data_IF_338081533145
#
_entry.id   IF_338081533145
#
_cell.length_a   1.000
_cell.length_b   1.000
_cell.length_c   1.000
_cell.angle_alpha   90.00
_cell.angle_beta   90.00
_cell.angle_gamma   90.00
#
_symmetry.space_group_name_H-M   'P 1'
#
loop_
_entity.id
_entity.type
_entity.pdbx_description
1 polymer ?
#
# COMPACT_ATOMS: atom_id res chain seq x y z
N UNK A 1 -4.06 -0.21 77.77
CA UNK A 1 -3.00 -1.21 77.72
C UNK A 1 -1.64 -1.02 78.08
N UNK A 2 -1.44 -1.77 79.08
CA UNK A 2 -0.03 -1.45 79.41
C UNK A 2 1.45 -0.84 78.30
N UNK A 3 2.24 0.30 78.78
CA UNK A 3 3.33 0.44 77.98
C UNK A 3 4.01 -0.15 78.67
N UNK A 4 5.22 -0.68 77.11
CA UNK A 4 6.32 -1.69 77.41
C UNK A 4 7.43 -0.81 79.05
N UNK A 5 7.28 0.69 78.77
CA UNK A 5 7.71 1.24 80.19
C UNK A 5 6.89 1.46 81.40
N UNK A 6 5.65 1.45 81.20
CA UNK A 6 4.85 1.16 82.22
C UNK A 6 5.12 -0.43 82.74
N UNK A 7 5.59 -1.30 82.20
CA UNK A 7 6.24 -3.14 82.62
C UNK A 7 7.58 -2.69 83.35
N UNK A 8 8.14 -1.79 83.01
CA UNK A 8 9.76 -1.61 83.11
C UNK A 8 9.33 -1.15 84.74
N UNK A 9 8.26 -0.06 84.84
CA UNK A 9 7.87 0.40 86.11
C UNK A 9 7.62 0.00 87.08
N UNK A 10 6.45 -1.02 87.13
CA UNK A 10 6.12 -1.76 88.28
C UNK A 10 6.67 -1.88 89.40
N UNK A 11 6.33 -1.93 90.46
CA UNK A 11 6.80 -2.22 91.82
C UNK A 11 5.96 -2.85 92.08
N UNK A 12 6.07 -4.37 93.11
CA UNK A 12 5.88 -5.18 93.67
C UNK A 12 5.57 -5.19 95.48
N UNK A 13 4.41 -4.96 95.86
CA UNK A 13 4.55 -5.44 97.80
C UNK A 13 5.54 -6.88 98.24
N UNK A 14 5.65 -6.80 99.12
CA UNK A 14 6.41 -8.09 99.48
C UNK A 14 5.71 -8.41 100.83
N UNK A 15 4.97 -9.77 100.14
CA UNK A 15 4.38 -10.72 100.93
C UNK A 15 5.27 -11.97 101.77
N UNK A 16 4.78 -12.33 102.65
CA UNK A 16 5.32 -13.50 103.86
C UNK A 16 5.72 -14.59 103.17
N UNK A 17 5.32 -14.77 101.95
CA UNK A 17 5.36 -16.15 100.78
C UNK A 17 5.51 -15.61 99.83
N UNK A 18 6.27 -15.53 98.29
CA UNK A 18 6.14 -14.54 97.13
C UNK A 18 7.48 -15.22 96.71
N UNK A 19 7.20 -14.94 95.35
CA UNK A 19 8.46 -15.11 94.58
C UNK A 19 9.32 -14.18 94.31
N UNK A 20 10.64 -14.70 93.95
CA UNK A 20 11.65 -14.40 94.03
C UNK A 20 12.05 -12.76 93.46
N UNK A 21 12.34 -11.53 93.38
CA UNK A 21 12.26 -10.72 93.00
C UNK A 21 13.50 -10.24 91.79
N UNK A 22 14.19 -10.96 92.12
CA UNK A 22 15.12 -10.84 90.56
C UNK A 22 14.85 -12.23 89.71
N UNK A 23 13.96 -13.08 89.54
CA UNK A 23 13.06 -13.98 88.51
C UNK A 23 11.85 -12.99 88.00
N UNK A 24 11.36 -12.12 89.17
CA UNK A 24 9.92 -11.48 88.77
C UNK A 24 11.01 -10.49 87.49
N UNK A 25 11.33 -9.78 88.06
CA UNK A 25 12.25 -8.70 87.57
C UNK A 25 12.80 -9.27 86.20
N UNK A 26 13.42 -10.21 85.85
CA UNK A 26 13.99 -10.68 84.63
C UNK A 26 13.03 -10.87 83.44
N UNK A 27 11.87 -11.57 83.99
CA UNK A 27 10.65 -11.70 83.30
C UNK A 27 10.04 -10.01 82.68
N UNK A 28 9.76 -9.44 83.68
CA UNK A 28 9.20 -8.42 83.36
C UNK A 28 10.33 -7.59 82.52
N UNK A 29 11.27 -7.55 82.63
CA UNK A 29 12.18 -7.35 81.07
C UNK A 29 12.16 -7.89 79.59
N UNK A 30 12.27 -8.99 79.94
CA UNK A 30 11.78 -10.07 78.67
C UNK A 30 10.85 -9.74 78.46
N UNK A 31 9.39 -9.57 79.23
CA UNK A 31 8.24 -9.13 78.51
C UNK A 31 7.62 -7.72 78.31
N UNK A 32 8.89 -6.65 78.45
CA UNK A 32 8.58 -5.29 78.26
C UNK A 32 9.46 -5.39 76.72
N UNK A 33 10.42 -5.81 76.94
CA UNK A 33 11.34 -6.37 75.21
C UNK A 33 10.16 -7.19 73.87
N UNK A 34 9.78 -8.53 74.25
CA UNK A 34 8.52 -8.69 73.23
C UNK A 34 7.75 -7.95 73.15
N UNK A 35 7.39 -7.15 74.22
CA UNK A 35 6.08 -6.15 74.02
C UNK A 35 6.38 -5.13 72.65
N UNK A 36 7.95 -4.76 73.32
CA UNK A 36 8.07 -3.84 72.40
C UNK A 36 8.99 -4.29 70.60
N UNK A 37 9.32 -5.20 70.54
CA UNK A 37 9.56 -5.70 69.56
C UNK A 37 7.93 -5.91 68.73
N UNK A 38 6.38 -6.55 69.56
CA UNK A 38 5.45 -7.02 68.83
C UNK A 38 4.80 -5.83 68.83
N UNK A 39 5.02 -4.29 69.15
CA UNK A 39 4.74 -3.23 68.81
C UNK A 39 5.32 -2.23 67.71
N UNK A 40 6.56 -2.71 67.93
CA UNK A 40 7.55 -1.96 65.83
C UNK A 40 6.94 -3.35 65.03
N UNK A 41 6.65 -4.32 64.70
CA UNK A 41 6.23 -5.74 63.85
C UNK A 41 5.33 -5.28 63.86
N UNK A 42 4.35 -4.62 64.58
CA UNK A 42 2.74 -4.53 64.23
C UNK A 42 2.84 -3.20 63.36
N UNK A 43 3.32 -2.02 63.44
CA UNK A 43 3.68 -0.54 63.32
C UNK A 43 4.20 -0.74 61.88
N UNK A 44 5.59 -1.93 61.64
CA UNK A 44 5.83 -2.31 60.25
C UNK A 44 4.74 -3.24 59.08
N UNK A 45 4.05 -3.79 59.95
CA UNK A 45 3.21 -5.00 59.00
C UNK A 45 1.58 -3.66 58.61
N UNK A 46 1.71 -2.83 59.39
CA UNK A 46 0.35 -1.96 59.39
C UNK A 46 0.71 -1.01 57.96
N UNK A 47 2.19 -0.49 58.01
CA UNK A 47 2.67 0.44 57.06
C UNK A 47 2.56 -0.36 55.76
N UNK A 48 3.21 -1.80 55.70
CA UNK A 48 2.59 -2.99 54.17
C UNK A 48 1.80 -2.37 54.03
N UNK A 49 0.64 -3.06 54.82
CA UNK A 49 -0.68 -3.09 54.67
C UNK A 49 -1.41 -1.92 53.80
N UNK A 50 -0.71 -0.58 54.14
CA UNK A 50 -1.44 0.56 53.90
C UNK A 50 -0.71 0.94 52.56
N UNK A 51 0.43 0.62 52.29
CA UNK A 51 1.60 0.88 50.87
C UNK A 51 0.59 -0.39 50.04
N UNK A 52 0.10 -1.62 50.45
CA UNK A 52 -0.11 -2.77 49.41
C UNK A 52 -1.88 -2.07 49.13
N UNK A 53 -2.63 -1.73 49.92
CA UNK A 53 -4.00 -1.04 50.28
C UNK A 53 -3.86 -0.06 48.84
N UNK A 54 -2.73 0.57 48.88
CA UNK A 54 -2.82 1.87 47.83
C UNK A 54 -2.38 1.39 45.95
N UNK A 55 -1.32 1.10 46.38
CA UNK A 55 -1.22 -0.24 44.87
C UNK A 55 -2.07 -1.13 44.26
N UNK A 56 -2.86 -1.67 45.43
CA UNK A 56 -4.45 -2.11 45.09
C UNK A 56 -5.18 -1.07 43.98
N UNK A 57 -5.66 0.03 44.89
CA UNK A 57 -6.24 0.90 44.64
C UNK A 57 -5.47 1.79 43.22
N UNK A 58 -4.51 1.89 42.58
CA UNK A 58 -3.75 2.18 41.61
C UNK A 58 -3.43 1.30 40.30
N UNK A 59 -3.46 -0.29 40.81
CA UNK A 59 -3.75 -1.12 39.63
C UNK A 59 -5.16 -1.23 39.30
N UNK A 60 -5.94 -0.99 40.10
CA UNK A 60 -7.38 -0.60 39.74
C UNK A 60 -7.97 0.27 38.72
N UNK A 61 -7.20 1.74 38.94
CA UNK A 61 -7.24 2.71 37.94
C UNK A 61 -6.38 2.43 36.76
N UNK A 62 -5.93 1.86 36.83
CA UNK A 62 -4.56 1.24 36.15
C UNK A 62 -5.85 -0.04 34.47
N UNK A 63 -6.28 -0.53 35.38
CA UNK A 63 -7.05 -1.90 34.78
C UNK A 63 -8.43 -0.99 34.24
N UNK A 64 -8.89 -0.10 34.83
CA UNK A 64 -9.83 0.87 34.27
C UNK A 64 -9.44 1.88 32.81
N UNK A 65 -8.51 2.26 32.85
CA UNK A 65 -7.54 2.57 32.08
C UNK A 65 -7.24 2.21 30.81
N UNK A 66 -6.91 0.57 31.00
CA UNK A 66 -6.83 -0.13 30.32
C UNK A 66 -7.92 -0.56 28.95
N UNK A 67 -8.85 -1.24 29.74
CA UNK A 67 -10.23 -1.07 29.61
C UNK A 67 -10.74 -0.29 28.50
N UNK A 68 -10.71 1.22 28.99
CA UNK A 68 -10.85 1.89 28.24
C UNK A 68 -10.07 1.93 27.05
N UNK A 69 -8.53 2.17 27.07
CA UNK A 69 -7.74 2.19 26.16
C UNK A 69 -8.76 1.22 24.98
N UNK A 70 -8.62 -0.16 25.43
CA UNK A 70 -8.80 -1.49 24.40
C UNK A 70 -10.71 -0.79 23.43
N UNK A 71 -11.88 -0.67 24.73
CA UNK A 71 -12.75 -0.23 23.93
C UNK A 71 -12.48 0.85 22.86
N UNK A 72 -11.49 1.85 23.10
CA UNK A 72 -11.81 2.82 22.05
C UNK A 72 -10.69 2.31 20.89
N UNK A 73 -9.67 1.39 21.10
CA UNK A 73 -8.68 0.70 20.01
C UNK A 73 -9.67 0.10 19.00
N UNK A 74 -10.69 -0.66 20.18
CA UNK A 74 -11.79 -1.70 19.40
C UNK A 74 -12.51 -0.57 18.36
N UNK A 75 -13.10 0.43 18.52
CA UNK A 75 -13.89 1.30 18.36
C UNK A 75 -13.62 1.91 16.77
N UNK A 76 -12.04 2.03 17.53
CA UNK A 76 -11.35 2.67 15.97
C UNK A 76 -11.13 1.96 15.12
N UNK A 77 -11.00 0.38 15.45
CA UNK A 77 -10.42 -0.64 14.39
C UNK A 77 -11.87 -1.22 13.85
N UNK A 78 -12.82 -0.53 14.55
CA UNK A 78 -13.91 -0.81 13.75
C UNK A 78 -14.58 0.14 12.72
N UNK A 79 -14.15 1.52 12.93
CA UNK A 79 -14.52 2.37 11.70
C UNK A 79 -13.38 2.58 10.75
N UNK A 80 -12.13 2.34 11.23
CA UNK A 80 -11.02 1.99 10.16
C UNK A 80 -11.81 1.19 8.93
N UNK A 81 -12.04 0.03 9.49
CA UNK A 81 -12.77 -0.87 8.59
C UNK A 81 -13.89 -0.60 7.97
N UNK A 82 -15.44 -0.26 8.20
CA UNK A 82 -16.36 0.42 7.88
C UNK A 82 -15.83 1.48 6.79
N UNK A 83 -14.56 2.94 7.29
CA UNK A 83 -14.38 3.65 6.24
C UNK A 83 -13.88 3.14 5.11
N UNK A 84 -12.77 2.20 4.95
CA UNK A 84 -12.29 1.54 4.15
C UNK A 84 -13.53 0.91 3.32
N UNK A 85 -13.79 -0.03 3.93
CA UNK A 85 -15.03 -0.67 2.95
C UNK A 85 -15.95 0.29 2.13
N UNK A 86 -16.44 2.00 2.38
CA UNK A 86 -17.04 2.30 2.12
C UNK A 86 -16.12 3.43 1.04
N UNK A 87 -15.03 3.07 1.28
CA UNK A 87 -13.79 3.71 0.40
C UNK A 87 -14.01 2.84 -0.78
N UNK A 88 -14.03 1.42 -0.85
CA UNK A 88 -13.85 0.77 -1.54
C UNK A 88 -14.96 0.49 -2.53
N UNK A 89 -15.96 0.32 -2.24
CA UNK A 89 -17.17 0.51 -2.59
C UNK A 89 -17.37 1.43 -3.38
N UNK A 90 -16.71 2.68 -2.89
CA UNK A 90 -17.58 4.06 -3.76
C UNK A 90 -16.44 4.03 -5.03
N UNK A 91 -15.16 3.44 -4.69
CA UNK A 91 -14.11 3.22 -6.24
C UNK A 91 -14.82 2.36 -6.91
N UNK A 92 -15.21 1.32 -6.72
CA UNK A 92 -15.82 0.32 -7.37
C UNK A 92 -16.81 0.81 -8.49
N UNK A 93 -17.71 1.96 -7.99
CA UNK A 93 -18.79 2.40 -8.32
C UNK A 93 -18.18 3.40 -9.02
N UNK A 94 -17.54 4.33 -8.98
CA UNK A 94 -16.91 5.40 -9.87
C UNK A 94 -15.98 4.64 -10.90
N UNK A 95 -15.16 3.84 -10.66
CA UNK A 95 -14.35 2.55 -11.96
C UNK A 95 -15.59 2.18 -12.58
N UNK A 96 -16.60 1.24 -12.55
CA UNK A 96 -17.98 1.39 -12.96
C UNK A 96 -18.41 2.11 -13.95
N UNK A 97 -18.79 3.34 -13.64
CA UNK A 97 -19.23 4.27 -14.30
C UNK A 97 -18.54 4.74 -15.19
N UNK A 98 -17.67 4.70 -14.88
CA UNK A 98 -16.26 5.25 -15.60
C UNK A 98 -15.49 4.65 -16.87
N UNK A 99 -16.41 3.41 -16.75
CA UNK A 99 -15.93 1.61 -17.47
C UNK A 99 -17.04 2.25 -18.79
N UNK A 100 -18.04 2.19 -18.00
CA UNK A 100 -19.33 1.88 -18.42
C UNK A 100 -19.66 3.36 -19.65
N UNK A 101 -19.38 4.51 -19.16
CA UNK A 101 -19.03 5.75 -19.73
C UNK A 101 -17.66 5.44 -21.27
N UNK A 102 -16.58 5.51 -21.00
CA UNK A 102 -15.49 5.15 -21.68
C UNK A 102 -16.18 3.73 -23.08
N UNK A 103 -16.99 2.79 -22.67
CA UNK A 103 -17.48 1.86 -23.46
C UNK A 103 -18.52 2.88 -23.95
N UNK A 104 -19.42 3.35 -23.53
CA UNK A 104 -20.11 3.88 -24.53
C UNK A 104 -19.79 5.34 -25.69
N UNK A 105 -18.65 5.91 -24.98
CA UNK A 105 -18.16 6.72 -25.91
C UNK A 105 -17.43 6.31 -27.07
N UNK A 106 -16.62 4.99 -26.72
CA UNK A 106 -15.67 4.21 -28.09
C UNK A 106 -16.77 3.56 -28.77
N UNK A 107 -18.06 3.06 -28.36
CA UNK A 107 -19.20 2.67 -29.14
C UNK A 107 -19.73 3.46 -30.16
N UNK A 108 -19.89 5.07 -29.93
CA UNK A 108 -20.40 6.11 -30.36
C UNK A 108 -19.42 6.71 -31.71
N UNK A 109 -17.71 6.58 -30.90
CA UNK A 109 -16.94 6.40 -32.08
C UNK A 109 -17.23 5.46 -33.33
N UNK A 110 -17.23 4.57 -32.73
CA UNK A 110 -17.25 3.41 -33.86
C UNK A 110 -18.27 3.52 -35.01
N UNK A 111 -19.52 3.88 -34.85
CA UNK A 111 -20.47 3.98 -35.11
C UNK A 111 -20.75 5.40 -36.32
N UNK A 112 -19.75 6.37 -35.43
CA UNK A 112 -19.58 7.87 -36.58
C UNK A 112 -18.83 7.27 -37.59
N UNK A 113 -17.16 6.41 -37.43
CA UNK A 113 -16.49 6.07 -38.46
C UNK A 113 -16.94 5.13 -39.51
N UNK A 114 -17.73 4.60 -38.76
CA UNK A 114 -18.40 3.22 -39.69
C UNK A 114 -18.94 4.21 -40.99
N UNK A 115 -20.13 4.91 -40.56
CA UNK A 115 -21.09 6.07 -41.16
C UNK A 115 -19.69 7.57 -42.37
N UNK A 116 -19.08 7.43 -41.83
CA UNK A 116 -17.66 8.37 -42.31
C UNK A 116 -16.95 7.06 -43.49
N UNK A 117 -16.90 5.60 -43.32
CA UNK A 117 -16.76 4.99 -44.07
C UNK A 117 -17.47 4.84 -44.92
N UNK A 118 -18.51 4.53 -45.18
CA UNK A 118 -19.49 4.38 -45.88
C UNK A 118 -19.94 5.51 -46.97
N UNK A 119 -20.08 6.57 -46.30
CA UNK A 119 -19.83 7.79 -46.82
C UNK A 119 -18.87 8.04 -48.05
N UNK A 120 -17.18 7.86 -47.43
CA UNK A 120 -16.46 7.42 -48.53
C UNK A 120 -16.49 6.19 -49.58
N UNK A 121 -16.71 5.53 -49.15
CA UNK A 121 -17.00 4.22 -50.16
C UNK A 121 -18.10 4.79 -51.18
N UNK A 122 -19.05 5.58 -50.54
CA UNK A 122 -20.31 5.69 -51.58
C UNK A 122 -19.90 7.26 -52.68
N UNK A 123 -18.92 7.55 -51.89
CA UNK A 123 -18.28 8.70 -53.16
C UNK A 123 -17.08 8.07 -53.74
N UNK A 124 -16.57 7.15 -53.73
CA UNK A 124 -15.64 6.15 -54.76
C UNK A 124 -16.04 5.44 -55.79
N UNK A 125 -17.72 5.20 -55.20
CA UNK A 125 -18.26 4.16 -56.15
C UNK A 125 -18.95 5.41 -57.41
N UNK A 126 -19.53 6.42 -56.65
CA UNK A 126 -20.08 7.36 -57.39
C UNK A 126 -19.03 7.77 -58.88
N UNK A 127 -17.82 8.42 -57.69
CA UNK A 127 -16.80 8.88 -58.57
C UNK A 127 -16.21 8.02 -60.20
N UNK A 128 -16.15 6.39 -59.90
CA UNK A 128 -16.03 5.26 -60.64
C UNK A 128 -17.36 5.49 -61.60
N UNK A 129 -18.64 5.56 -60.98
CA UNK A 129 -19.52 5.64 -62.35
C UNK A 129 -19.76 6.57 -63.34
N UNK A 130 -19.25 8.04 -62.41
CA UNK A 130 -18.97 9.29 -63.52
C UNK A 130 -18.05 8.87 -64.41
N UNK A 131 -16.30 8.45 -63.67
CA UNK A 131 -15.34 8.40 -64.96
C UNK A 131 -16.07 7.37 -66.28
N UNK A 132 -17.13 6.17 -65.38
CA UNK A 132 -16.87 5.21 -67.00
C UNK A 132 -17.79 5.79 -67.64
N UNK A 133 -19.13 6.68 -67.12
CA UNK A 133 -20.22 6.90 -68.26
C UNK A 133 -19.05 8.02 -69.06
N UNK A 134 -18.29 8.85 -68.76
CA UNK A 134 -17.64 10.12 -69.50
C UNK A 134 -16.93 9.12 -70.71
N UNK A 135 -16.42 7.86 -70.41
CA UNK A 135 -15.32 7.08 -71.17
C UNK A 135 -16.69 6.46 -72.48
N UNK A 136 -17.88 5.97 -71.82
CA UNK A 136 -18.66 5.54 -72.90
C UNK A 136 -19.05 6.65 -73.29
N UNK A 137 -19.53 7.80 -73.41
CA UNK A 137 -20.10 8.90 -73.79
C UNK A 137 -18.86 9.59 -74.71
N UNK A 138 -17.73 9.66 -74.85
CA UNK A 138 -16.11 9.68 -75.43
C UNK A 138 -16.66 8.66 -76.68
N UNK A 139 -16.49 7.60 -76.42
CA UNK A 139 -16.17 6.33 -76.93
C UNK A 139 -17.39 6.68 -78.05
N UNK A 140 -18.81 6.84 -77.75
CA UNK A 140 -20.02 6.82 -78.65
C UNK A 140 -19.83 8.19 -79.63
N UNK A 141 -19.26 9.38 -78.83
CA UNK A 141 -18.68 10.16 -80.06
C UNK A 141 -17.69 10.36 -80.80
N UNK A 142 -16.83 9.05 -80.31
CA UNK A 142 -15.86 9.00 -81.63
C UNK A 142 -16.51 8.39 -83.02
N UNK A 143 -17.42 7.27 -82.10
CA UNK A 143 -17.95 6.20 -83.19
C UNK A 143 -19.12 7.05 -84.11
N UNK A 144 -19.70 8.28 -83.64
CA UNK A 144 -20.23 9.05 -84.36
C UNK A 144 -19.66 10.13 -85.42
N UNK A 145 -18.29 10.25 -85.65
CA UNK A 145 -17.52 10.57 -86.46
C UNK A 145 -17.19 9.62 -87.79
N UNK A 146 -17.60 9.97 -88.73
CA UNK A 146 -17.67 9.36 -90.65
C UNK A 146 -16.06 8.70 -90.69
N UNK A 147 -15.70 7.71 -90.09
CA UNK A 147 -14.51 7.35 -90.53
C UNK A 147 -13.96 7.97 -92.14
N UNK A 148 -13.68 8.48 -92.75
CA UNK A 148 -12.56 8.32 -94.12
C UNK A 148 -11.44 7.43 -93.67
N UNK A 149 -12.05 5.99 -93.66
CA UNK A 149 -10.73 5.07 -94.11
C UNK A 149 -10.70 4.87 -95.23
N UNK A 150 -9.70 5.70 -95.69
CA UNK A 150 -8.83 5.34 -96.62
C UNK A 150 -6.99 5.85 -96.19
N UNK A 151 -6.35 5.23 -95.79
CA UNK A 151 -4.88 5.49 -96.60
C UNK A 151 -4.05 4.16 -95.85
N UNK A 152 -3.79 3.15 -96.46
CA UNK A 152 -2.67 2.70 -96.60
C UNK A 152 -1.61 1.46 -95.80
N UNK A 153 -2.00 0.50 -96.51
CA UNK A 153 -1.08 -0.77 -95.83
C UNK A 153 0.46 -0.40 -95.95
N UNK A 154 1.48 -0.38 -95.20
CA UNK A 154 2.86 -0.39 -95.29
C UNK A 154 3.06 -1.77 -94.88
N UNK A 155 3.05 -2.43 -95.66
CA UNK A 155 4.49 -4.10 -95.10
C UNK A 155 5.48 -3.28 -95.75
N UNK A 156 6.45 -3.67 -95.24
CA UNK A 156 6.95 -4.39 -94.33
C UNK A 156 8.57 -3.86 -93.70
N UNK A 157 9.46 -5.03 -93.46
CA UNK A 157 9.67 -6.62 -93.29
C UNK A 157 10.56 -6.86 -92.06
N UNK A 158 10.51 -8.10 -91.15
CA UNK A 158 11.20 -9.05 -90.77
C UNK A 158 12.29 -9.08 -89.67
N UNK A 159 12.21 -9.10 -88.44
CA UNK A 159 13.12 -10.31 -87.85
C UNK A 159 13.33 -10.11 -86.41
N UNK A 160 12.75 -10.96 -85.18
CA UNK A 160 13.47 -12.34 -84.84
C UNK A 160 13.04 -13.31 -84.48
N UNK A 161 13.34 -14.86 -84.68
CA UNK A 161 12.33 -15.98 -83.77
C UNK A 161 12.31 -15.56 -82.47
N UNK A 162 11.90 -16.92 -82.00
CA UNK A 162 11.53 -17.11 -80.18
C UNK A 162 12.94 -17.76 -80.01
N UNK A 163 12.88 -18.14 -78.82
CA UNK A 163 12.55 -19.66 -77.76
C UNK A 163 11.61 -19.20 -76.45
N UNK A 164 11.00 -20.23 -76.59
CA UNK A 164 10.02 -20.11 -75.20
C UNK A 164 11.42 -20.76 -73.92
N UNK A 165 10.40 -20.77 -72.93
CA UNK A 165 10.50 -21.82 -71.87
C UNK A 165 9.98 -21.58 -70.20
N UNK A 166 8.96 -22.03 -69.66
CA UNK A 166 8.64 -22.82 -68.52
C UNK A 166 9.51 -22.74 -67.10
N UNK A 167 8.57 -22.59 -66.47
CA UNK A 167 9.01 -23.23 -64.44
C UNK A 167 10.12 -24.16 -64.15
N UNK A 168 9.89 -23.28 -62.86
CA UNK A 168 10.44 -24.22 -61.77
C UNK A 168 11.98 -24.06 -61.26
N UNK A 169 11.78 -24.16 -60.10
CA UNK A 169 13.11 -24.19 -58.93
C UNK A 169 14.09 -23.62 -58.50
N UNK A 170 13.90 -23.52 -57.29
CA UNK A 170 14.94 -23.39 -56.36
C UNK A 170 16.22 -23.63 -56.43
N UNK A 171 16.88 -23.01 -55.86
CA UNK A 171 18.29 -22.71 -54.97
C UNK A 171 18.93 -22.10 -54.14
N UNK A 172 19.18 -21.31 -52.96
CA UNK A 172 19.51 -21.55 -51.38
C UNK A 172 20.92 -21.76 -51.87
N UNK A 173 21.76 -20.86 -51.50
CA UNK A 173 22.56 -20.53 -50.09
C UNK A 173 24.04 -20.37 -50.91
N UNK A 174 24.82 -18.61 -50.59
CA UNK A 174 26.07 -18.59 -49.94
C UNK A 174 26.17 -17.06 -49.38
N UNK A 175 26.08 -16.99 -48.31
CA UNK A 175 27.12 -15.89 -46.97
C UNK A 175 28.39 -16.00 -47.28
N UNK A 176 29.24 -15.47 -46.83
CA UNK A 176 29.00 -14.08 -46.18
C UNK A 176 29.99 -12.96 -46.02
N UNK A 177 29.57 -11.93 -45.29
CA UNK A 177 30.52 -10.94 -44.42
C UNK A 177 30.18 -10.35 -43.47
N UNK A 178 30.63 -10.91 -42.31
CA UNK A 178 30.18 -10.36 -41.09
C UNK A 178 30.89 -8.89 -40.73
N UNK A 179 30.71 -7.73 -39.91
CA UNK A 179 30.20 -7.89 -38.95
C UNK A 179 30.27 -6.23 -38.15
N UNK A 180 30.11 -5.82 -36.76
CA UNK A 180 28.75 -6.11 -36.01
C UNK A 180 28.77 -4.55 -35.27
N UNK A 181 27.51 -4.37 -34.90
CA UNK A 181 26.98 -3.64 -33.39
C UNK A 181 26.44 -4.00 -32.69
N UNK A 182 26.68 -4.97 -31.57
CA UNK A 182 25.81 -5.26 -30.55
C UNK A 182 25.48 -4.30 -29.75
N UNK A 183 24.36 -4.52 -29.10
CA UNK A 183 24.10 -4.98 -27.72
C UNK A 183 22.97 -4.97 -27.48
N UNK A 184 22.33 -6.10 -27.35
CA UNK A 184 20.93 -6.75 -25.97
C UNK A 184 19.91 -5.74 -25.04
N UNK A 185 18.85 -6.39 -25.65
CA UNK A 185 17.84 -6.02 -24.36
C UNK A 185 18.41 -6.32 -23.15
N UNK A 186 18.32 -5.24 -22.37
CA UNK A 186 17.86 -6.12 -20.40
C UNK A 186 17.00 -5.87 -20.06
N UNK A 187 16.52 -7.00 -19.56
CA UNK A 187 15.29 -7.54 -18.70
C UNK A 187 15.47 -6.97 -17.29
N UNK A 188 13.77 -6.90 -16.93
CA UNK A 188 13.73 -6.84 -15.10
C UNK A 188 14.63 -6.71 -14.72
N UNK A 189 14.75 -5.57 -13.52
CA UNK A 189 15.14 -5.77 -12.30
C UNK A 189 14.60 -5.56 -11.04
N UNK A 190 13.85 -5.23 -10.16
CA UNK A 190 13.75 -4.62 -9.02
C UNK A 190 14.38 -3.64 -8.38
N UNK A 191 13.95 -2.53 -8.54
CA UNK A 191 14.00 -1.69 -7.20
C UNK A 191 13.65 -2.31 -6.18
N UNK A 192 14.50 -2.65 -5.38
CA UNK A 192 14.51 -2.38 -4.10
C UNK A 192 15.15 -1.07 -3.37
N UNK A 193 14.52 -0.10 -3.24
CA UNK A 193 15.61 1.22 -2.69
C UNK A 193 14.69 1.18 -1.13
N UNK A 194 15.93 0.11 -0.21
CA UNK A 194 15.75 0.76 1.16
C UNK A 194 16.22 1.93 1.46
N UNK A 195 16.27 2.92 2.79
CA UNK A 195 16.39 4.15 3.24
C UNK A 195 18.03 4.48 3.39
N UNK A 196 19.16 4.82 2.43
CA UNK A 196 20.52 5.28 3.42
C UNK A 196 20.33 5.95 4.78
N UNK A 197 20.18 5.15 5.99
CA UNK A 197 20.61 6.13 7.24
C UNK A 197 22.17 6.37 7.07
N UNK A 198 22.68 7.28 7.01
CA UNK A 198 23.83 7.57 8.09
C UNK A 198 23.74 7.77 8.97
N UNK A 199 24.36 6.74 10.13
CA UNK A 199 24.22 6.63 11.54
C UNK A 199 25.44 7.33 11.95
N UNK A 200 26.43 7.55 13.10
CA UNK A 200 27.07 7.82 13.77
C UNK A 200 27.86 9.00 14.04
N UNK A 201 28.27 9.46 14.83
CA UNK A 201 27.86 9.31 16.37
C UNK A 201 28.19 10.77 16.54
N UNK A 202 27.30 10.68 18.25
CA UNK A 202 27.01 12.05 19.25
C UNK A 202 28.47 12.43 19.76
N UNK A 203 27.96 13.17 21.00
CA UNK A 203 26.95 14.48 22.05
C UNK A 203 28.01 15.26 22.21
N UNK A 204 26.82 16.48 22.43
CA UNK A 204 27.32 17.66 23.38
C UNK A 204 26.09 19.11 23.46
N UNK A 205 24.93 18.78 23.94
CA UNK A 205 24.86 19.30 25.22
C UNK A 205 25.69 20.53 25.77
N UNK A 206 24.92 22.21 25.69
CA UNK A 206 24.88 23.12 26.85
C UNK A 206 23.44 24.54 26.51
N UNK A 207 22.45 24.40 26.81
CA UNK A 207 22.52 25.31 28.10
C UNK A 207 22.15 26.49 27.92
N UNK A 208 20.84 26.70 28.09
CA UNK A 208 20.08 28.31 28.63
C UNK A 208 20.76 29.69 28.14
N UNK A 209 19.92 30.45 28.10
CA UNK A 209 19.43 31.85 28.63
C UNK A 209 18.18 32.23 28.15
N UNK A 210 16.90 32.55 27.99
CA UNK A 210 16.26 33.61 29.28
C UNK A 210 16.58 34.86 28.34
N UNK A 211 15.00 35.21 28.31
CA UNK A 211 14.55 36.68 28.37
C UNK A 211 14.68 37.95 27.95
N UNK A 212 14.22 38.54 27.02
CA UNK A 212 13.39 40.01 27.23
C UNK A 212 12.97 41.02 26.00
N UNK A 213 12.03 41.24 25.70
CA UNK A 213 11.63 42.22 25.66
C UNK A 213 9.76 42.31 25.74
#
# INVERSE_FOLDING_TARGET
>A
MITPEEIRSITFDKGMRGYRIEDVDAFLRQAASDMEQLITEKEETEQKLYILAEKIEEYRKDEDNLKTALLNAQRMGENVIREAKQKAESMLRKAGIQADDLTRIAREQVEEQEKELERAKAEVAQFKNSVLSLYKQHIESLSCLPGEEEMDEIEAPVTEQEPQQQATEQSLVTEPVAEPVAEQACTAEKHRSRPKAFLILHPFMKIRMRTGS
#
